data_IF_033661909432
#
_entry.id   IF_033661909432
#
_cell.length_a   1.000
_cell.length_b   1.000
_cell.length_c   1.000
_cell.angle_alpha   90.00
_cell.angle_beta   90.00
_cell.angle_gamma   90.00
#
_symmetry.space_group_name_H-M   'P 1'
#
loop_
_entity.id
_entity.type
_entity.pdbx_description
1 polymer ?
#
# COMPACT_ATOMS: atom_id res chain seq x y z
N UNK A 1 -9.28 -9.12 26.15
CA UNK A 1 -9.21 -9.97 25.42
C UNK A 1 -8.21 -10.41 24.91
N UNK A 2 -7.70 -11.47 24.69
CA UNK A 2 -6.64 -12.47 23.82
C UNK A 2 -7.44 -11.88 22.63
N UNK A 3 -6.08 -11.44 21.68
CA UNK A 3 -6.58 -11.02 20.50
C UNK A 3 -5.47 -11.51 19.35
N UNK A 4 -5.03 -12.16 18.30
CA UNK A 4 -4.47 -12.85 17.51
C UNK A 4 -4.78 -11.97 15.88
N UNK A 5 -3.14 -11.32 15.75
CA UNK A 5 -3.03 -10.62 14.40
C UNK A 5 -2.29 -11.51 13.74
N UNK A 6 -2.64 -11.57 12.45
CA UNK A 6 -2.41 -12.92 11.39
C UNK A 6 -1.12 -12.10 10.52
N UNK A 7 0.00 -11.61 10.39
CA UNK A 7 0.91 -11.05 10.01
C UNK A 7 1.31 -9.58 10.39
N UNK A 8 2.68 -9.59 10.34
CA UNK A 8 3.39 -8.11 10.55
C UNK A 8 3.78 -7.63 9.86
N UNK A 9 3.09 -6.88 8.56
CA UNK A 9 3.49 -6.18 7.49
C UNK A 9 3.34 -4.88 8.60
N UNK A 10 3.36 -3.50 7.90
CA UNK A 10 2.58 -2.31 8.22
C UNK A 10 1.11 -2.09 8.82
N UNK A 11 0.13 -3.05 8.16
CA UNK A 11 -1.00 -3.39 8.40
C UNK A 11 -1.64 -3.96 9.54
N UNK A 12 -0.80 -5.48 9.86
CA UNK A 12 -0.93 -6.13 11.20
C UNK A 12 -0.23 -5.66 12.43
N UNK A 13 1.07 -4.66 12.30
CA UNK A 13 1.45 -3.88 13.24
C UNK A 13 1.09 -2.87 13.54
N UNK A 14 0.79 -1.93 12.46
CA UNK A 14 -0.46 -0.63 12.91
C UNK A 14 -1.25 -1.46 13.76
N UNK A 15 -2.13 -2.62 13.74
CA UNK A 15 -3.44 -3.24 13.81
C UNK A 15 -3.48 -3.27 15.75
N UNK A 16 -1.73 -4.11 15.51
CA UNK A 16 -1.59 -4.89 16.74
C UNK A 16 -1.13 -3.20 18.30
N UNK A 17 -0.84 -2.31 17.59
CA UNK A 17 -0.34 -1.22 18.23
C UNK A 17 -1.60 -0.78 18.79
N UNK A 18 -2.60 -0.55 17.99
CA UNK A 18 -3.72 -0.16 18.81
C UNK A 18 -4.86 -0.95 19.28
N UNK A 19 -4.35 -2.14 19.28
CA UNK A 19 -5.17 -2.77 19.78
C UNK A 19 -5.12 -2.76 21.51
N UNK A 20 -3.58 -2.87 20.99
CA UNK A 20 -2.76 -2.77 22.37
C UNK A 20 -2.93 -1.23 23.35
N UNK A 21 -3.25 -0.05 22.56
CA UNK A 21 -3.66 1.11 23.21
C UNK A 21 -4.90 0.75 23.57
N UNK A 22 -6.07 -0.31 23.19
CA UNK A 22 -7.15 -0.35 23.81
C UNK A 22 -7.10 -1.43 24.81
N UNK A 23 -6.27 -2.06 25.63
CA UNK A 23 -6.04 -2.29 26.62
C UNK A 23 -6.30 -4.43 26.25
N UNK A 24 -6.19 -4.59 24.89
CA UNK A 24 -6.42 -6.12 24.57
C UNK A 24 -4.50 -6.59 24.76
N UNK A 25 -4.96 -7.75 24.85
CA UNK A 25 -3.49 -9.40 24.73
C UNK A 25 -3.30 -9.47 23.75
N UNK A 26 -2.38 -8.88 22.70
CA UNK A 26 -2.00 -9.05 21.63
C UNK A 26 -0.97 -9.84 21.54
N UNK A 27 -1.02 -10.91 20.35
CA UNK A 27 0.12 -11.48 19.91
C UNK A 27 -0.50 -11.72 18.26
N UNK A 28 1.17 -11.30 17.49
CA UNK A 28 1.06 -11.43 16.45
C UNK A 28 2.18 -12.17 15.64
N UNK A 29 1.56 -13.04 14.82
CA UNK A 29 2.06 -14.35 14.01
C UNK A 29 2.84 -13.66 12.82
N UNK A 30 3.93 -14.47 12.31
CA UNK A 30 4.49 -13.37 11.25
C UNK A 30 5.27 -14.54 10.90
N UNK A 31 5.06 -15.13 9.23
CA UNK A 31 6.08 -16.01 9.11
C UNK A 31 7.81 -15.95 9.01
N UNK A 32 8.43 -14.49 8.54
CA UNK A 32 9.29 -14.07 8.43
C UNK A 32 10.26 -13.90 9.81
N UNK A 33 11.34 -13.50 9.98
CA UNK A 33 12.67 -13.50 10.70
C UNK A 33 12.55 -12.15 11.72
N UNK A 34 11.46 -11.37 11.17
CA UNK A 34 11.17 -9.72 11.33
C UNK A 34 9.87 -9.09 10.86
N UNK A 35 9.70 -8.17 11.56
CA UNK A 35 8.06 -7.71 10.80
C UNK A 35 8.88 -6.94 9.69
N UNK A 36 7.47 -6.77 8.75
CA UNK A 36 8.02 -5.76 7.29
C UNK A 36 8.79 -6.46 5.99
N UNK A 37 9.09 -7.65 6.16
CA UNK A 37 9.92 -8.35 4.99
C UNK A 37 9.40 -8.95 4.09
N UNK A 38 7.82 -8.08 3.58
CA UNK A 38 7.27 -8.60 2.30
C UNK A 38 6.99 -7.06 1.93
N UNK A 39 5.73 -6.97 1.17
CA UNK A 39 4.96 -5.92 0.76
C UNK A 39 4.94 -4.35 0.94
N UNK A 40 5.62 -4.76 2.62
CA UNK A 40 6.16 -3.46 3.50
C UNK A 40 7.71 -3.01 3.17
N UNK A 41 8.50 -3.74 2.47
CA UNK A 41 9.91 -3.80 2.64
C UNK A 41 10.62 -2.94 1.78
N UNK A 42 9.66 -2.61 0.54
CA UNK A 42 10.64 -1.41 -0.21
C UNK A 42 9.46 -1.10 -1.27
N UNK A 43 8.43 -0.98 -0.38
CA UNK A 43 7.55 -0.39 -1.28
C UNK A 43 7.82 1.60 -1.98
N UNK A 44 7.08 2.18 -2.58
CA UNK A 44 7.55 3.60 -3.14
C UNK A 44 7.42 4.82 -2.30
N UNK A 45 7.57 4.76 -0.52
CA UNK A 45 7.53 5.54 0.54
C UNK A 45 7.00 6.47 0.67
N UNK A 46 5.64 6.86 -0.54
CA UNK A 46 4.61 7.68 -0.03
C UNK A 46 3.76 7.15 0.59
N UNK A 47 3.09 8.39 1.19
CA UNK A 47 1.97 8.59 2.26
C UNK A 47 0.80 9.52 1.72
N UNK A 48 0.11 8.96 0.61
CA UNK A 48 -0.15 9.80 -0.53
C UNK A 48 -1.62 9.80 -0.26
N UNK A 49 -2.22 11.08 0.70
CA UNK A 49 -3.45 10.86 1.28
C UNK A 49 -4.44 11.13 0.15
N UNK A 50 -3.85 12.40 -1.19
CA UNK A 50 -4.03 12.77 -1.69
C UNK A 50 -4.79 11.86 -3.21
N UNK A 51 -3.90 11.13 -3.26
CA UNK A 51 -4.29 10.10 -4.49
C UNK A 51 -5.21 8.89 -4.20
N UNK A 52 -6.10 9.60 -4.52
CA UNK A 52 -7.71 8.37 -4.29
C UNK A 52 -8.38 7.95 -5.26
N UNK A 53 -7.49 8.43 -6.19
CA UNK A 53 -8.32 7.60 -7.95
C UNK A 53 -8.08 6.13 -8.03
N UNK A 54 -9.42 5.46 -8.20
CA UNK A 54 -9.03 4.33 -7.83
C UNK A 54 -8.51 3.47 -9.45
N UNK A 55 -7.60 2.62 -9.36
CA UNK A 55 -7.29 2.10 -10.79
C UNK A 55 -8.61 1.38 -11.66
N UNK A 56 -9.68 1.21 -11.34
CA UNK A 56 -10.81 0.68 -11.60
C UNK A 56 -11.61 1.70 -12.08
N UNK A 57 -11.54 2.93 -13.32
CA UNK A 57 -11.75 3.96 -13.71
C UNK A 57 -12.44 3.62 -15.16
N UNK A 58 -13.15 4.46 -15.59
CA UNK A 58 -13.96 4.48 -17.09
C UNK A 58 -13.21 4.14 -18.12
N UNK A 59 -12.10 5.14 -17.94
CA UNK A 59 -10.89 4.97 -19.06
C UNK A 59 -10.02 3.26 -18.86
N UNK A 60 -9.87 2.53 -17.66
CA UNK A 60 -9.27 1.53 -17.42
C UNK A 60 -9.37 0.44 -18.23
N UNK A 61 -10.35 0.31 -18.99
CA UNK A 61 -10.87 -1.26 -20.02
C UNK A 61 -9.44 -0.31 -20.96
N UNK A 62 -9.73 0.22 -21.25
CA UNK A 62 -9.17 0.74 -22.73
C UNK A 62 -7.79 0.89 -22.90
N UNK A 63 -7.30 1.56 -21.83
CA UNK A 63 -5.66 1.89 -21.18
C UNK A 63 -5.18 0.10 -21.41
N UNK A 64 -5.61 -0.63 -20.55
CA UNK A 64 -5.50 -2.24 -20.52
C UNK A 64 -5.35 -2.65 -22.03
N UNK A 65 -6.33 -2.37 -22.70
CA UNK A 65 -6.38 -2.77 -24.37
C UNK A 65 -4.98 -2.48 -24.94
N UNK A 66 -4.64 -0.93 -24.77
CA UNK A 66 -3.64 -0.35 -25.13
C UNK A 66 -2.19 -0.93 -24.67
N UNK A 67 -2.17 -1.51 -23.67
CA UNK A 67 -0.83 -1.63 -23.20
C UNK A 67 -0.66 -2.89 -23.32
N UNK A 68 -1.64 -4.12 -24.10
CA UNK A 68 -1.28 -5.35 -24.30
C UNK A 68 -0.29 -5.61 -25.48
N UNK A 69 0.80 -6.90 -25.00
CA UNK A 69 1.69 -6.91 -25.80
C UNK A 69 2.61 -5.97 -25.33
N UNK A 70 2.89 -5.04 -24.40
CA UNK A 70 3.85 -4.55 -23.83
C UNK A 70 4.54 -4.81 -22.66
N UNK A 71 5.98 -4.81 -22.78
CA UNK A 71 6.59 -6.39 -21.84
C UNK A 71 6.83 -5.04 -20.79
N UNK A 72 7.10 -3.40 -21.13
CA UNK A 72 7.42 -2.77 -20.33
C UNK A 72 6.36 -1.59 -19.97
N UNK A 73 4.70 -2.00 -20.50
CA UNK A 73 3.97 -1.21 -19.86
C UNK A 73 3.64 -0.99 -18.21
N UNK A 74 2.99 0.41 -17.95
CA UNK A 74 2.61 0.50 -16.45
C UNK A 74 1.77 -1.01 -15.80
N UNK A 75 0.99 -1.70 -16.29
CA UNK A 75 0.31 -2.84 -16.03
C UNK A 75 0.49 -4.08 -16.96
N UNK A 76 0.74 -5.06 -16.74
CA UNK A 76 0.84 -6.20 -17.50
C UNK A 76 0.00 -7.18 -17.37
N UNK A 77 -0.94 -7.48 -17.45
CA UNK A 77 -1.95 -8.91 -17.32
C UNK A 77 -1.28 -9.77 -18.19
N UNK A 78 -0.82 -11.44 -17.15
CA UNK A 78 -0.79 -12.44 -18.10
C UNK A 78 -1.75 -13.16 -17.58
N UNK A 79 -2.66 -13.82 -18.81
CA UNK A 79 -3.81 -14.79 -18.47
C UNK A 79 -3.07 -16.17 -17.94
N UNK A 80 -4.03 -16.13 -16.59
CA UNK A 80 -3.70 -17.95 -16.23
C UNK A 80 -4.77 -18.82 -16.09
N UNK A 81 -4.67 -20.02 -15.68
CA UNK A 81 -5.48 -20.92 -15.62
C UNK A 81 -5.75 -20.80 -13.96
N UNK A 82 -6.84 -19.73 -13.58
CA UNK A 82 -6.70 -18.84 -12.30
C UNK A 82 -8.19 -18.71 -11.89
N UNK A 83 -9.58 -19.28 -11.58
CA UNK A 83 -10.51 -19.03 -11.30
C UNK A 83 -10.78 -17.90 -10.27
N UNK A 84 -9.58 -17.71 -9.35
CA UNK A 84 -9.80 -16.06 -8.80
C UNK A 84 -9.22 -14.88 -9.72
N UNK A 85 -8.37 -14.97 -10.20
CA UNK A 85 -8.27 -14.01 -11.21
C UNK A 85 -9.02 -13.58 -12.70
N UNK A 86 -10.15 -14.72 -12.72
CA UNK A 86 -10.92 -14.54 -13.79
C UNK A 86 -12.43 -13.38 -13.07
N UNK A 87 -12.77 -13.67 -11.75
CA UNK A 87 -13.40 -13.29 -11.13
C UNK A 87 -12.79 -12.38 -10.86
N UNK A 88 -11.68 -12.12 -10.21
CA UNK A 88 -11.24 -10.48 -10.05
C UNK A 88 -11.53 -9.70 -11.04
N UNK A 89 -11.00 -9.94 -12.34
CA UNK A 89 -10.84 -9.06 -13.31
C UNK A 89 -12.44 -8.75 -13.85
N UNK A 90 -13.23 -9.49 -13.55
CA UNK A 90 -15.08 -9.25 -13.78
C UNK A 90 -15.15 -8.31 -12.99
N UNK A 91 -15.27 -8.22 -11.68
CA UNK A 91 -15.21 -7.51 -10.92
C UNK A 91 -14.58 -6.01 -11.09
N UNK A 92 -13.45 -6.25 -11.42
CA UNK A 92 -12.79 -4.75 -11.62
C UNK A 92 -13.22 -3.89 -12.99
N UNK A 93 -14.07 -4.78 -14.11
CA UNK A 93 -14.72 -4.05 -15.28
C UNK A 93 -15.57 -3.64 -14.51
N UNK A 94 -16.54 -4.53 -13.74
CA UNK A 94 -17.97 -3.64 -13.25
C UNK A 94 -17.67 -2.47 -12.51
N UNK A 95 -16.23 -2.32 -11.54
CA UNK A 95 -15.88 -0.95 -10.89
C UNK A 95 -15.24 -0.12 -11.54
N UNK A 96 -15.13 -0.35 -12.79
CA UNK A 96 -14.88 0.75 -13.97
C UNK A 96 -16.15 1.51 -14.14
N UNK A 97 -16.92 1.49 -13.67
CA UNK A 97 -18.61 2.39 -13.84
C UNK A 97 -18.71 3.41 -13.49
N UNK A 98 -18.89 4.37 -13.62
CA UNK A 98 -18.70 6.06 -13.45
C UNK A 98 -19.29 6.10 -11.91
N UNK A 99 -20.69 5.31 -11.28
CA UNK A 99 -21.07 5.39 -10.11
C UNK A 99 -20.25 4.86 -9.33
N UNK A 100 -19.58 3.34 -9.49
CA UNK A 100 -18.70 2.70 -8.51
C UNK A 100 -17.37 3.64 -8.37
N UNK A 101 -17.06 3.83 -9.30
CA UNK A 101 -15.62 4.61 -9.12
C UNK A 101 -15.82 5.64 -7.98
N UNK A 102 -16.58 6.97 -8.65
CA UNK A 102 -16.91 7.54 -7.48
C UNK A 102 -17.44 7.15 -6.49
N UNK A 103 -18.07 6.27 -6.04
CA UNK A 103 -18.48 5.81 -4.70
C UNK A 103 -16.88 5.08 -3.75
N UNK A 104 -16.29 4.38 -4.85
CA UNK A 104 -14.69 3.86 -4.05
C UNK A 104 -14.11 5.38 -4.18
N UNK A 105 -13.89 5.87 -4.64
CA UNK A 105 -13.13 6.85 -4.88
C UNK A 105 -13.27 7.93 -3.41
N UNK A 106 -14.02 7.63 -2.87
CA UNK A 106 -15.03 8.17 -1.45
C UNK A 106 -14.49 7.43 -0.27
N UNK A 107 -14.68 6.17 -0.37
CA UNK A 107 -14.16 5.50 0.45
C UNK A 107 -12.88 5.51 0.68
N UNK A 108 -11.77 5.69 -0.46
CA UNK A 108 -10.34 5.36 -0.27
C UNK A 108 -10.14 6.80 0.03
N UNK A 109 -10.79 8.33 0.15
CA UNK A 109 -10.68 9.29 0.55
C UNK A 109 -10.95 9.51 2.25
N UNK A 110 -11.93 9.09 2.16
CA UNK A 110 -11.87 8.65 3.80
C UNK A 110 -10.99 8.10 4.89
N UNK A 111 -10.70 6.72 4.28
CA UNK A 111 -9.72 6.43 5.33
C UNK A 111 -8.40 6.76 5.20
N UNK A 112 -7.87 7.64 3.73
CA UNK A 112 -7.26 8.23 3.28
C UNK A 112 -6.62 8.96 4.45
N UNK A 113 -7.38 9.75 4.50
CA UNK A 113 -7.56 10.93 5.18
C UNK A 113 -7.67 10.63 6.96
N UNK A 114 -8.21 9.61 7.03
CA UNK A 114 -8.55 9.80 8.87
C UNK A 114 -7.24 8.64 9.06
N UNK A 115 -6.60 8.00 8.11
CA UNK A 115 -5.26 7.50 8.20
C UNK A 115 -3.82 8.18 8.30
N UNK A 116 -3.74 9.48 7.61
CA UNK A 116 -2.87 10.55 7.98
C UNK A 116 -3.05 11.39 9.24
N UNK A 117 -4.15 11.64 9.74
CA UNK A 117 -4.37 12.18 11.01
C UNK A 117 -3.88 11.24 12.05
N UNK A 118 -4.44 9.90 12.17
CA UNK A 118 -3.82 9.17 13.10
C UNK A 118 -2.19 8.77 12.58
N UNK A 119 -1.65 8.59 11.78
CA UNK A 119 -0.19 8.58 11.23
C UNK A 119 0.38 9.72 12.10
N UNK A 120 0.12 11.27 12.11
CA UNK A 120 0.47 12.21 12.23
C UNK A 120 0.77 12.27 13.68
N UNK A 121 -0.60 11.70 14.88
CA UNK A 121 -0.99 12.06 16.27
C UNK A 121 -0.15 10.92 16.49
N UNK A 122 0.29 9.46 16.10
CA UNK A 122 1.46 8.70 16.49
C UNK A 122 2.62 8.92 16.50
N UNK A 123 2.82 9.27 15.46
CA UNK A 123 4.74 9.78 15.15
C UNK A 123 4.79 11.12 16.38
N UNK A 124 3.92 11.96 16.38
CA UNK A 124 3.90 12.89 18.00
C UNK A 124 3.93 12.45 19.25
N UNK A 125 2.86 11.43 19.34
CA UNK A 125 3.31 10.62 20.69
C UNK A 125 4.13 9.93 21.13
N UNK A 126 4.77 9.68 19.81
CA UNK A 126 6.04 8.29 20.05
C UNK A 126 7.63 8.52 19.43
N UNK A 127 7.51 9.75 18.77
CA UNK A 127 8.51 10.31 18.20
C UNK A 127 9.45 9.18 16.94
N UNK A 128 8.35 8.58 16.61
CA UNK A 128 9.15 7.62 15.50
C UNK A 128 9.22 8.23 14.35
N UNK A 129 10.69 7.98 13.99
CA UNK A 129 11.85 8.52 12.73
C UNK A 129 11.95 7.72 11.92
N UNK A 130 11.40 7.35 10.36
CA UNK A 130 11.91 6.46 9.41
C UNK A 130 12.19 6.98 8.04
N UNK A 131 12.84 7.93 7.81
CA UNK A 131 13.36 8.79 6.84
C UNK A 131 11.67 9.76 6.46
N UNK A 132 11.21 9.83 7.21
CA UNK A 132 10.14 10.61 6.89
C UNK A 132 10.46 12.13 6.27
N UNK A 133 9.70 12.58 5.60
CA UNK A 133 10.16 13.96 5.13
C UNK A 133 8.67 14.61 4.39
N UNK A 134 8.06 15.76 5.05
CA UNK A 134 6.69 16.30 5.16
C UNK A 134 6.96 17.62 4.44
N UNK A 135 7.10 17.25 3.05
CA UNK A 135 7.48 18.16 2.20
C UNK A 135 6.67 17.58 0.71
N UNK A 136 5.38 17.83 0.80
CA UNK A 136 4.46 17.17 -0.20
C UNK A 136 4.94 16.05 -1.39
N UNK A 137 3.85 16.04 -2.18
CA UNK A 137 4.32 15.11 -3.54
C UNK A 137 3.61 16.04 -4.74
N UNK A 138 5.02 15.93 -5.91
CA UNK A 138 4.36 16.44 -6.46
C UNK A 138 4.40 15.28 -7.78
N UNK A 139 3.40 15.25 -8.59
CA UNK A 139 2.94 14.77 -9.80
C UNK A 139 3.29 15.01 -10.93
N UNK A 140 4.07 15.05 -12.29
CA UNK A 140 4.52 15.63 -13.20
C UNK A 140 4.13 14.57 -14.58
N UNK A 141 3.39 15.77 -15.49
CA UNK A 141 3.10 15.12 -16.38
C UNK A 141 4.01 15.38 -17.61
N UNK A 142 4.25 14.74 -18.08
CA UNK A 142 5.09 14.56 -19.83
C UNK A 142 4.54 15.04 -21.26
N UNK A 143 3.08 14.89 -21.12
CA UNK A 143 2.12 15.58 -22.15
C UNK A 143 1.12 16.31 -21.54
N UNK A 144 0.11 17.25 -22.81
CA UNK A 144 -0.55 17.86 -22.37
C UNK A 144 -1.62 17.27 -22.30
N UNK A 145 -2.19 16.46 -22.91
CA UNK A 145 -3.51 15.57 -22.99
C UNK A 145 -3.64 15.24 -21.05
N UNK A 146 -2.49 14.61 -20.56
CA UNK A 146 -2.50 14.04 -19.58
C UNK A 146 -2.36 14.83 -18.59
N UNK A 147 -1.59 16.22 -18.31
CA UNK A 147 -1.67 17.26 -17.75
C UNK A 147 -3.43 18.32 -17.43
N UNK A 148 -3.62 18.29 -18.78
CA UNK A 148 -5.21 18.80 -18.75
C UNK A 148 -6.42 17.83 -17.87
N UNK A 149 -6.43 16.44 -18.18
CA UNK A 149 -6.85 15.23 -17.37
C UNK A 149 -6.87 15.49 -15.84
N UNK A 150 -5.49 15.80 -15.83
CA UNK A 150 -5.23 16.01 -14.28
C UNK A 150 -5.57 17.74 -13.55
N UNK A 151 -5.67 18.55 -14.17
CA UNK A 151 -6.02 19.95 -13.94
C UNK A 151 -7.55 19.93 -13.33
N UNK A 152 -8.37 19.05 -14.31
CA UNK A 152 -9.89 18.80 -14.22
C UNK A 152 -9.89 17.84 -12.59
N UNK A 153 -9.12 16.88 -12.51
CA UNK A 153 -9.21 16.06 -11.34
C UNK A 153 -8.56 16.71 -10.09
N UNK A 154 -7.99 17.33 -10.71
CA UNK A 154 -7.70 17.99 -8.78
C UNK A 154 -9.02 19.06 -8.69
N UNK A 155 -9.30 19.74 -9.52
CA UNK A 155 -10.63 21.23 -9.21
C UNK A 155 -11.58 19.72 -8.44
N UNK A 156 -11.74 18.80 -8.81
CA UNK A 156 -12.96 17.64 -8.41
C UNK A 156 -12.40 17.64 -7.36
N UNK A 157 -11.53 16.99 -6.92
CA UNK A 157 -10.59 16.38 -5.25
C UNK A 157 -10.73 17.46 -4.55
N UNK A 158 -10.90 19.07 -4.69
CA UNK A 158 -10.70 20.11 -3.83
C UNK A 158 -11.80 20.81 -3.21
N UNK A 159 -13.11 19.79 -4.24
CA UNK A 159 -14.48 19.86 -3.51
C UNK A 159 -14.86 18.89 -2.38
N UNK A 160 -13.81 17.49 -2.03
CA UNK A 160 -13.50 17.05 -1.40
C UNK A 160 -12.41 17.48 -0.15
N UNK A 161 -11.77 18.67 0.02
CA UNK A 161 -10.95 19.02 0.66
C UNK A 161 -9.90 18.73 0.91
N UNK A 162 -9.30 18.11 -0.16
CA UNK A 162 -8.10 17.89 -0.59
C UNK A 162 -7.58 19.12 -2.05
N UNK A 163 -6.25 19.73 -0.85
CA UNK A 163 -5.68 21.22 -1.57
C UNK A 163 -4.72 20.44 -2.29
N UNK A 164 -5.20 19.84 -3.79
CA UNK A 164 -4.18 19.47 -4.66
C UNK A 164 -3.92 20.69 -5.65
N UNK A 165 -2.88 21.29 -6.22
CA UNK A 165 -2.54 22.44 -6.74
C UNK A 165 -2.18 22.26 -7.68
N UNK A 166 -2.29 22.28 -9.29
CA UNK A 166 -2.17 22.93 -10.42
C UNK A 166 -1.12 23.52 -10.99
N UNK A 167 0.36 23.13 -11.36
CA UNK A 167 1.88 24.02 -11.37
C UNK A 167 1.95 23.87 -12.72
N UNK A 168 1.92 25.24 -13.37
CA UNK A 168 3.38 24.68 -14.48
C UNK A 168 4.48 24.29 -14.51
N UNK A 169 5.21 23.92 -15.84
CA UNK A 169 6.24 23.60 -15.44
C UNK A 169 7.23 24.37 -14.62
N UNK A 170 7.42 25.51 -14.89
CA UNK A 170 8.18 26.26 -13.95
C UNK A 170 8.29 26.07 -12.73
N UNK A 171 7.10 26.02 -12.35
CA UNK A 171 6.32 26.39 -10.26
C UNK A 171 6.73 24.85 -9.85
N UNK A 172 6.84 23.80 -11.39
CA UNK A 172 7.13 21.93 -10.67
C UNK A 172 8.87 22.14 -10.21
N UNK A 173 9.65 23.35 -11.22
CA UNK A 173 11.06 23.12 -10.72
C UNK A 173 11.19 24.26 -9.89
N UNK A 174 10.55 25.20 -9.70
CA UNK A 174 10.63 25.89 -7.94
C UNK A 174 10.23 24.71 -6.63
N UNK A 175 9.49 23.57 -7.15
CA UNK A 175 9.30 23.22 -5.82
C UNK A 175 10.03 22.26 -6.31
N UNK A 176 10.31 21.71 -7.08
CA UNK A 176 11.46 20.21 -6.84
C UNK A 176 12.91 20.73 -8.08
N UNK A 177 13.90 21.52 -7.60
CA UNK A 177 14.66 21.68 -8.50
C UNK A 177 15.74 20.70 -9.40
N UNK A 178 15.98 19.67 -8.78
CA UNK A 178 16.58 18.39 -9.45
C UNK A 178 15.97 17.93 -10.94
N UNK A 179 14.34 18.93 -10.96
CA UNK A 179 14.08 18.39 -12.66
C UNK A 179 14.35 19.49 -13.25
N UNK A 180 15.42 20.78 -13.06
CA UNK A 180 15.47 21.73 -14.06
C UNK A 180 16.24 21.27 -15.08
N UNK A 181 17.07 19.99 -15.57
CA UNK A 181 17.44 19.32 -16.78
C UNK A 181 16.89 19.11 -17.21
N UNK A 182 15.52 18.58 -16.94
CA UNK A 182 14.55 18.47 -17.92
C UNK A 182 13.27 18.77 -17.84
N UNK A 183 13.23 20.27 -17.54
CA UNK A 183 12.60 21.81 -17.57
C UNK A 183 11.48 21.01 -18.84
N UNK A 184 11.81 20.95 -20.38
CA UNK A 184 11.63 21.12 -21.73
C UNK A 184 10.37 19.61 -21.70
N UNK A 185 10.79 18.56 -20.91
CA UNK A 185 9.74 17.49 -20.67
C UNK A 185 8.66 17.41 -19.87
N UNK A 186 8.65 18.17 -19.20
CA UNK A 186 7.60 18.29 -18.16
C UNK A 186 6.52 19.39 -18.80
N UNK A 187 5.65 19.29 -19.39
CA UNK A 187 3.68 19.92 -20.04
C UNK A 187 3.01 20.58 -18.34
N UNK A 188 3.22 20.25 -17.04
CA UNK A 188 3.19 20.85 -15.90
C UNK A 188 3.09 19.26 -14.85
N UNK A 189 2.05 19.85 -13.85
CA UNK A 189 2.29 19.19 -12.56
C UNK A 189 1.10 19.28 -11.59
N UNK A 190 0.97 18.87 -10.57
CA UNK A 190 -0.35 18.95 -9.74
C UNK A 190 1.06 18.37 -8.34
N UNK A 191 0.50 19.90 -7.15
CA UNK A 191 1.24 19.41 -5.90
C UNK A 191 0.02 19.31 -4.87
N UNK A 192 0.47 18.64 -3.81
CA UNK A 192 0.01 18.32 -2.44
C UNK A 192 0.98 18.56 -1.67
N UNK A 193 1.06 19.51 -0.74
CA UNK A 193 1.58 20.21 0.70
C UNK A 193 1.36 19.34 1.64
N UNK A 194 0.48 18.67 1.63
CA UNK A 194 -0.31 17.87 2.70
C UNK A 194 0.54 16.46 2.95
N UNK A 195 0.28 15.70 1.50
CA UNK A 195 1.02 14.15 1.73
C UNK A 195 2.27 14.61 2.06
N UNK A 196 2.96 12.73 2.32
CA UNK A 196 4.38 13.24 3.09
C UNK A 196 5.05 11.60 2.57
N UNK A 197 6.13 11.75 2.84
CA UNK A 197 6.84 10.28 2.29
C UNK A 197 7.67 9.87 3.08
N UNK A 198 7.96 8.46 3.73
CA UNK A 198 8.51 7.61 4.74
C UNK A 198 8.87 6.16 4.11
N UNK A 199 9.88 5.78 4.99
CA UNK A 199 10.29 4.17 5.00
C UNK A 199 9.65 3.29 5.52
N UNK A 200 8.25 2.80 5.21
CA UNK A 200 7.46 1.69 5.54
C UNK A 200 8.13 0.50 6.12
N UNK A 201 8.83 0.20 5.43
CA UNK A 201 9.87 -0.65 6.56
C UNK A 201 10.15 -0.20 7.91
N UNK A 202 11.42 0.89 7.92
CA UNK A 202 11.84 1.01 9.27
C UNK A 202 10.39 1.64 10.08
N UNK A 203 9.27 2.59 9.83
CA UNK A 203 8.48 2.59 10.35
C UNK A 203 7.70 1.60 11.15
N UNK A 204 7.10 0.49 9.96
CA UNK A 204 6.85 -0.48 10.66
C UNK A 204 7.67 -1.94 11.87
N UNK A 205 9.08 -1.61 11.63
CA UNK A 205 10.14 -2.37 12.61
C UNK A 205 10.45 -1.15 13.63
N UNK A 206 10.46 0.28 13.38
CA UNK A 206 10.08 0.55 14.92
C UNK A 206 9.33 0.53 15.51
N UNK A 207 7.59 0.51 15.17
CA UNK A 207 6.42 0.36 15.91
C UNK A 207 5.88 -1.06 16.33
N UNK A 208 6.91 -1.82 15.30
CA UNK A 208 6.66 -3.07 16.34
C UNK A 208 7.18 -3.49 17.34
N UNK A 209 8.96 -2.68 17.62
CA UNK A 209 9.54 -2.66 18.85
C UNK A 209 9.05 -2.02 19.75
N UNK A 210 8.40 -0.91 19.66
CA UNK A 210 7.38 0.09 20.73
C UNK A 210 6.39 -1.21 21.46
N UNK A 211 5.77 -1.56 20.45
CA UNK A 211 4.36 -2.66 20.56
C UNK A 211 5.47 -3.78 21.47
N UNK A 212 6.24 -4.07 21.30
CA UNK A 212 6.64 -5.09 21.94
C UNK A 212 6.90 -4.50 23.72
N UNK A 213 7.49 -3.10 23.68
CA UNK A 213 8.21 -2.85 25.42
C UNK A 213 6.43 -2.67 25.51
N UNK A 214 5.71 -2.93 25.32
CA UNK A 214 4.03 -2.55 25.80
C UNK A 214 3.21 -3.85 26.20
N UNK A 215 4.12 -4.76 25.62
CA UNK A 215 3.79 -6.35 25.98
C UNK A 215 2.95 -6.65 24.52
N UNK A 216 3.39 -6.44 23.64
CA UNK A 216 2.64 -7.08 22.35
C UNK A 216 3.90 -8.03 22.50
N UNK A 217 3.21 -9.42 22.40
CA UNK A 217 3.89 -10.65 21.26
C UNK A 217 4.28 -10.80 20.00
N UNK A 218 5.32 -10.91 19.45
CA UNK A 218 5.69 -11.01 18.49
C UNK A 218 6.08 -12.50 18.36
N UNK A 219 5.50 -13.18 17.35
CA UNK A 219 6.51 -14.84 16.72
C UNK A 219 6.45 -15.11 15.53
N UNK A 220 7.65 -14.39 15.44
CA UNK A 220 8.56 -14.32 14.12
C UNK A 220 8.64 -15.88 13.79
N UNK A 221 8.71 -16.34 12.38
CA UNK A 221 8.86 -18.24 11.94
C UNK A 221 8.24 -18.53 11.87
N UNK A 222 6.87 -17.96 12.28
CA UNK A 222 5.59 -19.31 12.47
C UNK A 222 4.80 -18.84 11.10
N UNK A 223 4.46 -19.80 10.45
CA UNK A 223 3.68 -19.84 8.93
C UNK A 223 1.93 -20.20 9.32
N UNK A 224 1.06 -19.26 9.36
CA UNK A 224 -0.01 -19.82 9.35
C UNK A 224 -0.78 -20.54 8.18
N UNK A 225 -1.12 -21.72 8.51
CA UNK A 225 -1.98 -22.88 7.45
C UNK A 225 -3.31 -22.90 7.42
N UNK A 226 -3.75 -22.75 8.81
CA UNK A 226 -5.30 -22.94 8.34
C UNK A 226 -5.88 -22.39 9.90
N UNK A 227 -7.34 -22.13 9.34
CA UNK A 227 -8.37 -22.22 10.34
C UNK A 227 -8.89 -22.89 10.91
N UNK A 228 -9.43 -22.92 12.09
CA UNK A 228 -10.13 -24.39 12.69
C UNK A 228 -11.57 -23.36 13.00
N UNK A 229 -12.56 -24.06 12.82
CA UNK A 229 -14.11 -23.55 12.77
C UNK A 229 -15.01 -24.47 14.07
N UNK A 230 -15.30 -23.78 14.92
CA UNK A 230 -16.32 -24.61 15.79
C UNK A 230 -18.20 -23.80 15.46
N UNK A 231 -18.42 -24.44 15.25
CA UNK A 231 -20.31 -23.95 15.22
C UNK A 231 -19.98 -22.24 14.28
N UNK A 232 -20.47 -21.30 14.98
CA UNK A 232 -20.15 -20.05 14.15
C UNK A 232 -19.38 -19.20 14.59
N UNK A 233 -17.98 -19.97 15.17
CA UNK A 233 -16.83 -18.99 15.76
C UNK A 233 -15.62 -19.53 15.23
N UNK A 234 -14.79 -19.22 14.80
CA UNK A 234 -13.40 -19.75 14.76
C UNK A 234 -12.89 -20.06 16.12
N UNK A 235 -12.20 -20.74 16.33
CA UNK A 235 -11.56 -21.48 17.62
C UNK A 235 -10.12 -21.76 17.51
N UNK A 236 -9.37 -21.74 16.33
CA UNK A 236 -7.79 -21.73 16.84
C UNK A 236 -7.56 -21.20 14.98
N UNK A 237 -5.99 -21.55 15.02
CA UNK A 237 -5.13 -21.25 14.04
C UNK A 237 -3.78 -21.82 14.15
N UNK A 238 -4.10 -23.21 12.94
CA UNK A 238 -2.99 -23.77 12.96
C UNK A 238 -1.45 -23.25 12.21
N UNK A 239 -0.75 -23.32 13.04
CA UNK A 239 0.36 -22.24 12.58
C UNK A 239 2.02 -23.89 12.50
N UNK A 240 2.94 -23.13 11.94
CA UNK A 240 3.96 -24.19 11.90
C UNK A 240 5.64 -23.26 11.57
N UNK A 241 5.49 -23.72 12.33
CA UNK A 241 7.45 -23.49 13.03
C UNK A 241 8.20 -24.55 11.94
N UNK A 242 9.29 -23.86 11.67
CA UNK A 242 10.21 -24.84 10.94
C UNK A 242 11.38 -25.52 12.22
N UNK A 243 11.48 -25.17 13.62
CA UNK A 243 12.06 -25.68 14.85
C UNK A 243 10.93 -26.44 16.25
N UNK A 244 9.89 -25.73 15.81
CA UNK A 244 8.93 -26.55 16.91
C UNK A 244 7.99 -27.31 16.74
N UNK A 245 7.78 -27.49 14.77
CA UNK A 245 6.00 -27.89 14.39
C UNK A 245 5.47 -27.23 14.77
N UNK A 246 4.05 -28.19 14.06
CA UNK A 246 2.64 -27.30 14.28
C UNK A 246 2.02 -27.07 15.54
N UNK A 247 1.29 -25.94 15.67
CA UNK A 247 1.00 -25.68 16.96
C UNK A 247 -0.53 -25.32 16.60
N UNK A 248 -1.14 -25.15 17.39
CA UNK A 248 -2.86 -24.41 17.35
C UNK A 248 -2.93 -23.49 18.77
N UNK A 249 -3.35 -22.17 18.02
CA UNK A 249 -3.45 -21.22 18.91
C UNK A 249 -4.70 -20.69 18.95
N UNK A 250 -5.20 -20.60 19.85
CA UNK A 250 -6.46 -20.04 20.50
C UNK A 250 -6.22 -18.37 20.97
N UNK A 251 -7.71 -17.60 20.81
CA UNK A 251 -7.70 -15.75 20.61
C UNK A 251 -9.26 -16.30 20.67
N UNK A 252 -9.91 -14.73 21.70
CA UNK A 252 -11.00 -14.72 21.58
C UNK A 252 -11.41 -13.90 20.40
N UNK A 253 -10.37 -13.22 19.46
CA UNK A 253 -10.26 -12.44 18.00
C UNK A 253 -9.46 -12.99 17.54
N UNK A 254 -9.89 -12.81 16.18
CA UNK A 254 -8.47 -13.05 15.20
C UNK A 254 -8.56 -11.94 13.98
N UNK A 255 -7.70 -11.18 13.73
CA UNK A 255 -7.35 -10.35 12.74
C UNK A 255 -6.42 -10.41 11.59
N UNK A 256 -6.99 -10.84 10.41
CA UNK A 256 -6.56 -11.03 9.28
C UNK A 256 -5.63 -10.23 8.29
N UNK A 257 -4.50 -10.20 8.79
CA UNK A 257 -4.04 -8.84 7.86
C UNK A 257 -2.44 -9.72 6.61
N UNK A 258 -2.82 -10.75 6.29
CA UNK A 258 -2.28 -11.44 5.19
C UNK A 258 -1.95 -11.18 3.97
N UNK A 259 -1.88 -9.85 3.44
CA UNK A 259 -2.03 -9.33 2.06
C UNK A 259 -2.76 -9.86 1.21
N UNK A 260 -2.00 -10.25 0.02
CA UNK A 260 -2.86 -11.12 -1.12
C UNK A 260 -3.03 -12.64 -0.59
N UNK A 261 -2.23 -13.33 0.75
CA UNK A 261 -2.22 -14.72 1.06
C UNK A 261 -3.76 -14.51 1.66
N UNK A 262 -4.43 -13.82 2.12
CA UNK A 262 -5.82 -13.31 2.75
C UNK A 262 -6.67 -14.27 1.63
N UNK A 263 -7.12 -14.61 0.72
CA UNK A 263 -8.23 -15.81 0.34
C UNK A 263 -7.57 -17.12 0.33
N UNK A 264 -6.62 -17.36 0.46
CA UNK A 264 -5.85 -18.68 0.47
C UNK A 264 -6.43 -19.55 2.17
N UNK A 265 -6.14 -18.35 2.90
CA UNK A 265 -6.64 -18.63 4.13
C UNK A 265 -8.05 -19.05 4.42
N UNK A 266 -8.54 -17.88 3.52
CA UNK A 266 -10.48 -17.77 4.27
C UNK A 266 -11.27 -19.09 3.03
N UNK A 267 -10.76 -19.19 1.87
CA UNK A 267 -11.58 -19.93 1.20
C UNK A 267 -11.87 -21.78 1.83
N UNK A 268 -10.88 -21.90 2.25
CA UNK A 268 -11.71 -23.60 2.67
C UNK A 268 -12.68 -23.12 4.20
N UNK A 269 -12.64 -22.40 5.01
CA UNK A 269 -13.87 -21.92 5.94
C UNK A 269 -14.86 -20.90 4.92
N UNK A 270 -15.14 -20.99 3.95
CA UNK A 270 -16.13 -20.67 2.93
C UNK A 270 -16.14 -19.00 3.41
N UNK A 271 -15.28 -17.82 3.42
CA UNK A 271 -14.98 -16.41 3.17
C UNK A 271 -14.60 -16.07 2.41
N UNK A 272 -15.56 -15.08 1.42
CA UNK A 272 -14.73 -15.00 0.28
C UNK A 272 -14.12 -13.39 0.55
N UNK A 273 -13.15 -13.09 -0.05
CA UNK A 273 -11.92 -11.98 0.05
C UNK A 273 -11.60 -12.17 -0.93
N UNK A 274 -12.20 -10.78 -2.05
CA UNK A 274 -11.66 -10.80 -3.73
C UNK A 274 -10.64 -9.82 -3.32
N UNK A 275 -9.30 -10.57 -3.36
CA UNK A 275 -8.52 -9.73 -3.40
C UNK A 275 -7.20 -10.89 -4.05
N UNK A 276 -6.46 -10.04 -5.13
CA UNK A 276 -5.42 -10.75 -5.96
C UNK A 276 -4.08 -10.04 -5.98
N UNK A 277 -3.06 -10.65 -6.29
CA UNK A 277 -1.91 -9.87 -5.78
C UNK A 277 -1.24 -9.10 -7.40
N UNK A 278 -0.86 -8.01 -7.52
CA UNK A 278 -0.49 -7.41 -8.33
C UNK A 278 0.94 -7.39 -7.81
N UNK A 279 1.79 -7.58 -8.48
CA UNK A 279 3.28 -7.71 -8.62
C UNK A 279 3.52 -6.53 -8.36
N UNK A 280 4.77 -5.82 -8.13
CA UNK A 280 5.20 -4.77 -8.17
C UNK A 280 6.69 -4.57 -8.08
N UNK A 281 7.16 -3.82 -8.60
CA UNK A 281 9.41 -3.65 -8.79
C UNK A 281 9.31 -2.48 -7.98
N UNK A 282 10.59 -2.81 -7.34
CA UNK A 282 11.57 -1.27 -6.45
C UNK A 282 12.69 -1.04 -7.08
N UNK A 283 13.67 -0.60 -7.29
CA UNK A 283 14.86 -0.03 -6.99
C UNK A 283 15.43 0.76 -5.90
N UNK A 284 16.23 0.46 -5.58
CA UNK A 284 16.69 1.12 -3.87
C UNK A 284 18.18 1.73 -4.84
N UNK A 285 18.54 2.69 -5.21
CA UNK A 285 19.84 3.37 -5.61
C UNK A 285 20.44 4.40 -4.36
N UNK A 286 21.91 4.53 -4.30
CA UNK A 286 22.34 5.16 -3.47
C UNK A 286 22.67 6.18 -4.03
N UNK A 287 22.01 7.65 -3.38
CA UNK A 287 22.60 8.92 -3.76
C UNK A 287 23.68 9.36 -3.80
N UNK A 288 24.10 9.97 -4.53
CA UNK A 288 25.98 10.26 -5.08
C UNK A 288 26.04 11.85 -4.71
N UNK A 289 24.96 12.71 -5.44
CA UNK A 289 24.88 13.90 -4.89
C UNK A 289 23.71 14.88 -4.35
N UNK A 290 23.67 14.21 -3.01
CA UNK A 290 22.80 14.93 -2.44
C UNK A 290 21.96 16.46 -2.64
N UNK A 291 22.65 17.06 -3.60
CA UNK A 291 22.09 18.88 -3.92
C UNK A 291 21.45 18.61 -5.11
N UNK A 292 21.67 17.66 -6.20
CA UNK A 292 21.03 17.19 -7.16
C UNK A 292 20.19 16.54 -7.55
N UNK A 293 19.93 15.60 -5.98
CA UNK A 293 19.45 14.56 -5.93
C UNK A 293 17.75 15.18 -5.42
N UNK A 294 16.84 14.52 -5.78
CA UNK A 294 15.02 14.52 -5.45
C UNK A 294 14.73 14.72 -3.75
N UNK A 295 14.35 15.77 -3.30
CA UNK A 295 14.08 16.35 -2.07
C UNK A 295 12.14 16.35 -2.09
N UNK A 296 11.74 16.31 -2.53
CA UNK A 296 10.21 16.18 -3.11
C UNK A 296 9.60 15.20 -3.92
N UNK A 297 8.58 13.88 -3.16
CA UNK A 297 8.67 13.10 -3.86
C UNK A 297 8.10 12.95 -5.34
N UNK A 298 8.30 12.50 -6.00
CA UNK A 298 8.03 12.64 -7.21
C UNK A 298 7.10 11.56 -7.71
N UNK A 299 5.80 11.41 -8.54
CA UNK A 299 5.17 10.41 -9.21
C UNK A 299 5.46 11.14 -10.64
N UNK A 300 5.77 9.94 -11.73
CA UNK A 300 5.75 9.91 -12.95
C UNK A 300 4.59 9.61 -13.64
N UNK A 301 3.41 10.17 -14.00
CA UNK A 301 3.00 9.59 -14.59
C UNK A 301 2.57 9.00 -15.63
N UNK A 302 3.22 9.55 -16.96
CA UNK A 302 3.65 8.50 -18.00
C UNK A 302 4.11 7.31 -17.99
N UNK A 303 4.85 7.27 -16.71
CA UNK A 303 5.56 5.72 -16.53
C UNK A 303 5.12 5.04 -15.33
N UNK A 304 3.84 5.96 -14.69
CA UNK A 304 3.59 5.14 -13.64
C UNK A 304 4.20 4.62 -12.12
N UNK A 305 5.68 5.91 -12.25
CA UNK A 305 6.67 5.43 -11.70
C UNK A 305 7.03 6.61 -10.29
N UNK A 306 7.48 6.20 -9.15
CA UNK A 306 7.36 7.10 -8.30
C UNK A 306 8.58 7.04 -7.77
N UNK A 307 9.36 8.62 -6.90
CA UNK A 307 10.23 8.48 -6.60
C UNK A 307 10.45 9.08 -5.31
N UNK A 308 11.19 8.42 -4.78
CA UNK A 308 11.35 9.10 -3.12
C UNK A 308 12.81 8.79 -2.69
N UNK A 309 12.76 10.15 -2.28
CA UNK A 309 14.15 10.01 -0.95
C UNK A 309 13.83 9.38 0.28
N UNK A 310 14.65 8.44 0.80
CA UNK A 310 14.48 7.87 2.23
C UNK A 310 16.14 8.13 2.46
N UNK A 311 15.87 9.32 3.17
CA UNK A 311 17.52 9.18 3.85
C UNK A 311 18.70 9.80 2.94
N UNK A 312 20.02 8.85 2.82
CA UNK A 312 20.48 8.52 1.93
C UNK A 312 20.10 8.18 0.06
N UNK A 313 19.06 7.29 0.61
CA UNK A 313 19.00 6.35 -0.85
C UNK A 313 17.63 7.05 -1.60
N UNK A 314 17.16 7.00 -2.76
CA UNK A 314 16.46 7.12 -3.56
C UNK A 314 15.87 5.86 -3.70
N UNK A 315 14.42 5.86 -3.49
CA UNK A 315 13.38 4.39 -3.79
C UNK A 315 12.92 4.92 -5.43
N UNK A 316 12.99 4.05 -5.83
CA UNK A 316 11.76 4.28 -7.77
C UNK A 316 11.22 2.76 -7.60
N UNK A 317 10.11 2.97 -7.77
CA UNK A 317 8.89 2.18 -7.30
C UNK A 317 7.52 2.07 -8.44
N UNK A 318 7.31 1.04 -9.33
CA UNK A 318 6.45 1.58 -10.35
C UNK A 318 6.13 0.28 -11.00
N UNK A 319 5.49 -0.04 -12.03
CA UNK A 319 4.87 -0.85 -12.44
C UNK A 319 4.12 -1.98 -12.10
N UNK A 320 2.96 -2.35 -12.34
CA UNK A 320 2.13 -3.57 -11.85
C UNK A 320 2.11 -5.06 -12.83
N UNK A 321 1.86 -5.88 -12.18
CA UNK A 321 1.72 -7.46 -12.55
C UNK A 321 1.02 -8.33 -12.02
N UNK A 322 -0.26 -8.33 -13.20
CA UNK A 322 -0.97 -9.42 -12.80
C UNK A 322 -1.14 -10.89 -13.25
N UNK A 323 -0.23 -11.62 -12.13
CA UNK A 323 0.67 -12.61 -12.85
C UNK A 323 0.74 -13.85 -12.11
N UNK A 324 -0.34 -14.04 -10.94
CA UNK A 324 -0.15 -14.67 -9.52
C UNK A 324 1.20 -14.31 -8.76
N UNK A 325 1.48 -15.73 -7.90
CA UNK A 325 2.02 -15.06 -6.77
C UNK A 325 3.62 -15.36 -6.98
N UNK A 326 4.04 -15.68 -8.16
CA UNK A 326 5.75 -15.74 -8.20
C UNK A 326 6.57 -14.28 -8.31
N UNK A 327 7.65 -14.55 -7.28
CA UNK A 327 8.07 -13.32 -7.06
C UNK A 327 9.43 -12.69 -7.51
N UNK A 328 9.88 -14.07 -9.10
CA UNK A 328 10.86 -13.80 -9.70
C UNK A 328 10.85 -12.21 -10.21
N UNK A 329 12.05 -11.65 -10.16
CA UNK A 329 12.63 -10.11 -10.91
C UNK A 329 12.49 -10.90 -12.02
N UNK A 330 11.81 -9.54 -13.18
CA UNK A 330 11.99 -9.83 -14.32
C UNK A 330 12.85 -8.29 -14.60
N UNK A 331 13.50 -8.71 -15.87
CA UNK A 331 14.91 -8.11 -16.05
C UNK A 331 14.43 -6.69 -16.11
N UNK A 332 13.41 -6.76 -17.51
CA UNK A 332 13.23 -5.61 -18.61
C UNK A 332 12.41 -4.46 -17.41
N UNK A 333 11.88 -5.14 -16.21
CA UNK A 333 10.41 -4.13 -15.62
C UNK A 333 12.05 -3.50 -14.39
N UNK A 334 12.45 -4.26 -13.57
CA UNK A 334 13.93 -3.61 -13.15
C UNK A 334 14.33 -2.87 -14.06
N UNK A 335 15.25 -2.59 -15.28
CA UNK A 335 16.13 -2.24 -15.63
C UNK A 335 15.40 -0.44 -16.46
N UNK A 336 13.88 -1.01 -16.26
CA UNK A 336 12.89 0.21 -17.00
C UNK A 336 12.87 1.24 -15.73
N UNK A 337 13.30 1.10 -14.07
CA UNK A 337 13.31 2.05 -13.22
C UNK A 337 13.99 2.52 -13.12
N UNK A 338 15.68 2.39 -13.14
CA UNK A 338 17.04 2.38 -13.49
C UNK A 338 17.30 3.72 -14.42
N UNK A 339 16.57 3.17 -15.89
CA UNK A 339 16.75 3.32 -16.63
C UNK A 339 15.85 5.10 -16.51
N UNK A 340 14.93 4.91 -16.03
CA UNK A 340 13.46 6.27 -15.65
C UNK A 340 14.48 7.06 -14.47
N UNK A 341 15.21 6.46 -13.93
CA UNK A 341 16.28 7.75 -12.77
C UNK A 341 16.81 7.90 -12.95
N UNK A 342 17.88 7.33 -14.18
CA UNK A 342 18.92 8.26 -14.61
C UNK A 342 18.26 9.24 -15.91
N UNK A 343 17.43 9.26 -16.28
CA UNK A 343 16.85 10.13 -16.98
C UNK A 343 16.59 11.37 -16.79
N UNK A 344 16.09 11.05 -15.73
CA UNK A 344 15.59 12.54 -14.61
C UNK A 344 16.69 13.09 -14.02
N UNK A 345 17.40 12.19 -13.31
CA UNK A 345 18.57 12.38 -11.93
C UNK A 345 20.13 12.33 -12.41
N UNK A 346 20.45 11.63 -13.74
CA UNK A 346 21.68 11.29 -14.39
C UNK A 346 22.51 10.89 -13.03
N UNK A 347 23.50 11.56 -12.95
CA UNK A 347 24.63 11.34 -12.04
C UNK A 347 24.43 11.49 -10.61
N UNK A 348 23.38 11.96 -10.25
CA UNK A 348 22.97 12.53 -9.00
C UNK A 348 22.68 10.97 -8.19
N UNK A 349 22.68 9.57 -9.04
CA UNK A 349 21.88 8.56 -8.53
C UNK A 349 22.81 7.33 -8.60
N UNK A 350 23.03 6.60 -7.77
CA UNK A 350 24.34 5.35 -8.45
C UNK A 350 23.06 4.43 -8.81
N UNK A 351 22.74 4.36 -10.02
CA UNK A 351 22.05 3.66 -11.41
C UNK A 351 22.91 2.29 -11.71
N UNK A 352 24.29 2.09 -11.11
CA UNK A 352 25.19 1.12 -11.44
C UNK A 352 25.05 -0.13 -10.49
N UNK A 353 24.59 0.29 -9.47
CA UNK A 353 24.39 -0.79 -8.24
C UNK A 353 23.22 -0.69 -7.73
N UNK A 354 21.69 -0.94 -8.34
CA UNK A 354 20.89 -0.78 -7.82
C UNK A 354 20.51 -2.21 -7.10
N UNK A 355 19.57 -2.07 -5.60
CA UNK A 355 18.58 -2.97 -5.18
C UNK A 355 17.57 -3.29 -5.42
N UNK A 356 17.09 -3.99 -6.69
CA UNK A 356 16.07 -4.70 -6.86
C UNK A 356 14.64 -5.54 -6.13
N UNK A 357 13.86 -5.23 -5.72
CA UNK A 357 12.41 -5.79 -4.94
C UNK A 357 11.83 -5.89 -5.71
N UNK A 358 10.89 -7.03 -5.37
CA UNK A 358 9.43 -7.17 -5.73
C UNK A 358 8.68 -7.28 -4.77
N UNK A 359 7.40 -7.49 -4.65
CA UNK A 359 6.09 -7.50 -3.73
C UNK A 359 5.37 -7.63 -4.62
N UNK A 360 3.69 -8.51 -3.81
CA UNK A 360 2.61 -8.47 -3.98
C UNK A 360 1.66 -7.75 -3.53
N UNK A 361 1.17 -6.19 -3.98
CA UNK A 361 0.17 -5.58 -3.38
C UNK A 361 -0.97 -6.37 -2.96
N UNK A 362 -1.37 -6.03 -2.20
CA UNK A 362 -3.46 -7.04 -2.43
C UNK A 362 -4.43 -5.98 -2.74
N UNK A 363 -4.56 -6.34 -4.24
CA UNK A 363 -5.51 -5.16 -4.92
C UNK A 363 -7.01 -6.20 -4.62
N UNK A 364 -7.82 -5.65 -4.33
CA UNK A 364 -9.21 -5.46 -4.35
C UNK A 364 -9.84 -4.73 -5.84
N UNK A 365 -10.77 -5.48 -6.57
CA UNK A 365 -11.26 -4.93 -7.65
C UNK A 365 -11.76 -3.13 -7.60
N UNK A 366 -12.46 -3.48 -6.52
CA UNK A 366 -12.63 -1.66 -6.42
C UNK A 366 -11.31 -0.55 -5.64
N UNK A 367 -10.40 -1.62 -5.84
CA UNK A 367 -9.41 -0.76 -4.24
C UNK A 367 -9.61 -0.17 -3.46
N UNK A 368 -10.96 -0.61 -2.97
CA UNK A 368 -11.30 -0.11 -1.39
C UNK A 368 -11.21 -1.01 -0.90
N UNK A 369 -10.29 -1.20 0.69
CA UNK A 369 -9.76 -2.54 1.42
C UNK A 369 -10.79 -2.98 2.02
N UNK A 370 -11.04 -4.48 2.21
CA UNK A 370 -11.79 -4.97 3.02
C UNK A 370 -11.26 -4.89 4.75
N UNK A 371 -11.84 -4.02 5.30
CA UNK A 371 -12.20 -4.20 6.83
C UNK A 371 -13.23 -3.92 7.20
N UNK A 372 -13.27 -5.07 8.54
CA UNK A 372 -14.34 -5.44 9.42
C UNK A 372 -14.07 -6.74 9.65
N UNK A 373 -16.01 -6.91 10.18
CA UNK A 373 -16.15 -8.12 10.62
C UNK A 373 -16.72 -9.12 9.81
N UNK A 374 -16.45 -10.18 9.60
CA UNK A 374 -16.74 -11.42 8.49
C UNK A 374 -17.70 -12.50 9.46
N UNK A 375 -18.68 -12.96 8.49
CA UNK A 375 -19.79 -13.72 8.70
C UNK A 375 -19.41 -14.93 10.35
N UNK A 376 -18.16 -14.96 10.73
CA UNK A 376 -17.71 -15.12 11.69
C UNK A 376 -17.51 -14.36 13.15
N UNK A 377 -18.48 -13.83 14.09
CA UNK A 377 -18.32 -12.76 15.03
C UNK A 377 -17.03 -12.09 15.67
N UNK A 378 -15.74 -13.97 15.47
CA UNK A 378 -14.46 -13.24 16.07
C UNK A 378 -13.43 -13.55 15.17
N UNK A 379 -14.26 -13.10 14.02
CA UNK A 379 -13.30 -13.25 12.76
C UNK A 379 -12.98 -11.69 12.07
N UNK A 380 -11.80 -11.03 12.14
CA UNK A 380 -11.81 -9.82 11.53
C UNK A 380 -11.11 -9.79 10.32
N UNK A 381 -11.14 -8.67 9.09
CA UNK A 381 -10.59 -8.51 7.79
C UNK A 381 -9.68 -7.14 8.21
N UNK A 382 -8.25 -7.07 8.03
CA UNK A 382 -7.71 -6.10 7.84
C UNK A 382 -6.83 -5.88 6.43
N UNK A 383 -7.27 -5.87 5.48
CA UNK A 383 -6.51 -6.61 4.16
C UNK A 383 -6.84 -5.57 2.54
N UNK A 384 -6.22 -5.91 1.67
CA UNK A 384 -6.77 -5.49 0.63
C UNK A 384 -6.31 -4.17 -0.02
N UNK A 385 -5.52 -3.66 0.52
CA UNK A 385 -5.07 -2.00 0.71
C UNK A 385 -4.41 -1.21 -0.72
N UNK A 386 -4.52 -2.66 -1.55
CA UNK A 386 -3.62 -2.33 -3.12
C UNK A 386 -2.58 -1.76 -2.97
N UNK A 387 -2.14 -0.34 -3.68
CA UNK A 387 -0.45 0.42 -3.62
C UNK A 387 -0.77 1.33 -2.67
N UNK A 388 -2.41 1.76 -1.81
CA UNK A 388 -2.39 2.49 -0.80
C UNK A 388 -1.83 2.29 0.34
N UNK A 389 -1.41 0.80 0.82
CA UNK A 389 -1.24 0.26 1.80
C UNK A 389 -0.75 1.08 3.01
N UNK A 390 0.30 1.85 2.92
CA UNK A 390 1.09 2.64 3.73
C UNK A 390 0.50 3.58 4.18
N UNK A 391 -0.25 4.71 3.02
CA UNK A 391 -1.34 5.98 3.51
C UNK A 391 -2.41 5.32 4.32
N UNK A 392 -2.72 4.26 4.52
CA UNK A 392 -3.87 3.71 4.82
C UNK A 392 -4.06 2.96 5.90
N UNK A 393 -2.19 2.48 6.59
CA UNK A 393 -2.34 1.81 7.17
C UNK A 393 -2.51 2.08 9.12
N UNK A 394 -2.35 3.12 9.50
CA UNK A 394 -2.11 3.61 10.65
C UNK A 394 -4.29 4.04 10.73
N UNK A 395 -4.97 4.51 10.07
CA UNK A 395 -6.50 4.33 9.68
C UNK A 395 -6.96 3.25 10.08
N UNK A 396 -6.50 2.42 9.22
CA UNK A 396 -7.13 1.09 9.25
C UNK A 396 -6.68 0.02 10.40
N UNK A 397 -5.69 0.56 10.58
CA UNK A 397 -5.21 -0.34 12.04
C UNK A 397 -5.95 -0.10 13.47
N UNK A 398 -6.17 1.69 13.26
CA UNK A 398 -7.26 1.77 14.44
C UNK A 398 -8.40 1.80 14.13
N UNK A 399 -9.22 1.78 13.04
CA UNK A 399 -10.25 1.32 12.87
C UNK A 399 -10.84 -0.34 12.76
N UNK A 400 -9.78 -0.91 12.40
CA UNK A 400 -10.42 -2.15 13.17
C UNK A 400 -10.16 -2.54 14.60
N UNK A 401 -8.94 -2.37 15.85
CA UNK A 401 -9.31 -2.39 16.98
C UNK A 401 -10.51 -1.49 17.29
N UNK A 402 -10.81 -0.42 16.91
CA UNK A 402 -11.94 0.06 17.21
C UNK A 402 -13.56 -0.99 17.08
N UNK A 403 -13.55 -1.94 15.74
CA UNK A 403 -14.20 -2.90 15.95
C UNK A 403 -14.15 -4.04 16.61
N UNK A 404 -12.82 -4.35 16.91
CA UNK A 404 -12.93 -5.38 17.76
C UNK A 404 -12.71 -5.09 19.18
N UNK A 405 -13.36 -3.61 19.24
CA UNK A 405 -13.57 -3.51 20.66
C UNK A 405 -14.95 -3.26 21.52
N UNK A 406 -15.40 -3.42 19.99
CA UNK A 406 -17.51 -3.37 20.15
C UNK A 406 -17.35 -1.48 19.97
N UNK A 407 -16.57 -0.72 19.32
CA UNK A 407 -16.64 0.21 19.39
C UNK A 407 -16.95 0.87 17.80
N UNK A 408 -17.74 2.45 17.64
CA UNK A 408 -17.77 2.97 16.36
C UNK A 408 -16.87 3.88 15.77
N UNK A 409 -15.54 3.20 14.90
CA UNK A 409 -14.68 4.14 14.31
C UNK A 409 -15.63 5.40 14.08
N UNK A 410 -14.04 6.38 14.01
CA UNK A 410 -14.39 7.82 14.00
C UNK A 410 -14.51 8.04 12.55
N UNK A 411 -14.16 7.05 11.74
CA UNK A 411 -14.29 7.39 10.23
C UNK A 411 -15.67 7.26 9.77
N UNK A 412 -16.35 7.51 8.30
CA UNK A 412 -17.56 7.29 7.27
C UNK A 412 -16.71 6.57 6.53
N UNK A 413 -16.84 4.60 6.55
CA UNK A 413 -16.55 3.79 6.00
C UNK A 413 -17.05 2.74 5.74
N UNK A 414 -17.28 2.16 4.67
CA UNK A 414 -17.97 0.63 4.52
C UNK A 414 -17.51 -0.21 5.11
N UNK A 415 -17.38 -0.36 5.99
CA UNK A 415 -16.62 -1.38 7.39
C UNK A 415 -17.66 -2.79 7.04
N UNK A 416 -17.31 -3.71 6.73
CA UNK A 416 -17.81 -5.42 7.10
C UNK A 416 -18.62 -5.15 7.54
N UNK A 417 -19.59 -5.87 8.01
CA UNK A 417 -20.59 -6.29 9.11
C UNK A 417 -20.80 -7.84 9.01
N UNK A 418 -20.52 -8.79 8.64
CA UNK A 418 -20.84 -10.25 8.28
C UNK A 418 -21.36 -10.24 7.02
#
# INVERSE_FOLDING_TARGET
MKVLVLGAGVIGTTTAWFLREQGHDVTVVERHSAAALETSFANGGQISVSHVEPWANPQAPFQILKWLGQADAPLLFRPRLDLQQWRWGLQFLIECLPSRNRRNMLQILAISKYSGEVLRNLRAATGLHYDDLQRGILQIYTDREGFDAAAAAAELVRQYGIAREVKTAAECIAIEPSLKNRQDWIAGGTYTASDETGDAKKFTQSLAALAIERGVVFRYGMTVESLSVAGNAVSGVHTVDEQHGRELLDADAYVVCLSSYTPKLLAPIGVSALVYPAKGYSATLGIVDPAAAPTVSITDDAKKMVFTRLGDRLRVAGTAELSGYGLELNPVRCEALTRRANEWFGDAVDTKHPEYWTGLRPATPSNVPLIGRTRYPNLYLNTGHGTLGWTMSCGSGKAVADLVSGRKPEVDFAFLDG
#
